data_IF_406092219274
#
_entry.id   IF_406092219274
#
_cell.length_a   1.000
_cell.length_b   1.000
_cell.length_c   1.000
_cell.angle_alpha   90.00
_cell.angle_beta   90.00
_cell.angle_gamma   90.00
#
_symmetry.space_group_name_H-M   'P 1'
#
loop_
_entity.id
_entity.type
_entity.pdbx_description
1 polymer ?
#
# COMPACT_ATOMS: atom_id res chain seq x y z
N UNK A 1 -56.57 36.78 -19.66
CA UNK A 1 -55.15 36.99 -20.16
C UNK A 1 -54.36 35.80 -19.32
N UNK A 2 -54.22 34.34 -19.48
CA UNK A 2 -53.70 34.07 -18.75
C UNK A 2 -52.58 33.24 -19.18
N UNK A 3 -51.71 33.45 -17.89
CA UNK A 3 -50.18 33.34 -18.15
C UNK A 3 -49.88 32.01 -17.63
N UNK A 4 -49.39 30.89 -18.48
CA UNK A 4 -49.09 29.59 -17.98
C UNK A 4 -47.09 29.64 -17.81
N UNK A 5 -47.32 29.55 -17.05
CA UNK A 5 -45.78 28.83 -16.41
C UNK A 5 -45.29 27.83 -16.28
N UNK A 6 -44.36 27.08 -17.67
CA UNK A 6 -43.93 26.45 -17.80
C UNK A 6 -42.26 25.70 -16.82
N UNK A 7 -42.75 24.73 -15.56
CA UNK A 7 -41.89 24.48 -14.65
C UNK A 7 -40.93 23.79 -15.70
N UNK A 8 -40.09 24.19 -16.11
CA UNK A 8 -38.87 23.11 -16.47
C UNK A 8 -38.33 22.01 -15.21
N UNK A 9 -38.51 20.51 -15.03
CA UNK A 9 -37.73 19.98 -14.44
C UNK A 9 -36.46 19.94 -14.57
N UNK A 10 -35.14 19.89 -14.35
CA UNK A 10 -33.74 19.59 -14.75
C UNK A 10 -33.44 18.07 -13.33
N UNK A 11 -33.15 16.90 -14.26
CA UNK A 11 -33.54 15.98 -14.47
C UNK A 11 -31.67 15.96 -13.80
N UNK A 12 -30.90 15.62 -12.46
CA UNK A 12 -29.63 15.74 -12.91
C UNK A 12 -29.58 13.88 -12.71
N UNK A 13 -29.18 13.49 -13.38
CA UNK A 13 -28.07 11.90 -13.63
C UNK A 13 -27.47 12.07 -12.96
N UNK A 14 -27.01 11.56 -12.26
CA UNK A 14 -26.20 10.95 -11.34
C UNK A 14 -25.77 9.49 -11.70
N UNK A 15 -24.83 10.15 -12.66
CA UNK A 15 -23.61 8.74 -13.02
C UNK A 15 -22.65 7.88 -11.83
N UNK A 16 -23.51 7.37 -11.05
CA UNK A 16 -22.33 6.53 -10.25
C UNK A 16 -21.69 5.60 -11.04
N UNK A 17 -20.49 5.96 -11.08
CA UNK A 17 -19.13 4.89 -11.46
C UNK A 17 -19.01 3.61 -10.20
N UNK A 18 -19.80 2.47 -10.73
CA UNK A 18 -19.25 1.78 -9.99
C UNK A 18 -17.77 0.38 -10.26
N UNK A 19 -16.92 0.87 -9.50
CA UNK A 19 -15.88 0.21 -9.76
C UNK A 19 -16.16 -1.29 -9.66
N UNK A 20 -15.84 -2.01 -10.43
CA UNK A 20 -16.19 -3.20 -10.72
C UNK A 20 -14.60 -3.75 -10.20
N UNK A 21 -14.34 -4.14 -9.21
CA UNK A 21 -13.26 -5.42 -8.63
C UNK A 21 -13.85 -6.78 -9.24
N UNK A 22 -12.48 -6.82 -10.88
CA UNK A 22 -12.76 -8.49 -11.38
C UNK A 22 -12.04 -9.71 -10.62
N UNK A 23 -12.52 -10.30 -10.63
CA UNK A 23 -12.13 -11.59 -9.57
C UNK A 23 -10.73 -11.72 -9.96
N UNK A 24 -10.26 -11.39 -11.53
CA UNK A 24 -8.50 -11.61 -11.53
C UNK A 24 -8.18 -10.15 -10.83
N UNK A 25 -8.35 -9.38 -10.23
CA UNK A 25 -7.60 -8.44 -9.37
C UNK A 25 -6.72 -9.11 -7.94
N UNK A 26 -5.78 -8.13 -7.84
CA UNK A 26 -5.11 -8.23 -6.77
C UNK A 26 -5.24 -7.29 -5.88
N UNK A 27 -5.33 -7.57 -4.58
CA UNK A 27 -5.38 -6.40 -3.61
C UNK A 27 -4.33 -6.58 -2.80
N UNK A 28 -3.76 -4.91 -1.69
CA UNK A 28 -2.74 -5.14 -0.50
C UNK A 28 -3.61 -3.78 -0.33
N UNK A 29 -4.43 -3.98 0.81
CA UNK A 29 -4.23 -2.82 1.95
C UNK A 29 -5.72 -2.26 0.81
N UNK A 30 -5.39 -0.65 0.08
CA UNK A 30 -6.66 0.14 -0.09
C UNK A 30 -6.16 -0.20 -1.61
N UNK A 31 -5.09 -0.24 -2.23
CA UNK A 31 -4.71 -0.55 -3.83
C UNK A 31 -5.17 -1.72 -4.41
N UNK A 32 -5.98 -1.63 -5.51
CA UNK A 32 -6.48 -2.66 -6.13
C UNK A 32 -5.47 -2.62 -8.12
N UNK A 33 -5.29 -3.67 -8.03
CA UNK A 33 -4.36 -3.78 -9.18
C UNK A 33 -4.46 -4.64 -9.98
N UNK A 34 -5.45 -4.50 -11.24
CA UNK A 34 -5.89 -5.22 -12.55
C UNK A 34 -4.49 -6.38 -13.21
N UNK A 35 -4.97 -7.31 -13.37
CA UNK A 35 -3.92 -8.44 -14.10
C UNK A 35 -3.46 -7.91 -15.66
N UNK A 36 -2.07 -8.14 -14.87
CA UNK A 36 -1.05 -7.70 -16.22
C UNK A 36 -0.59 -6.05 -15.91
N UNK A 37 -0.98 -5.65 -14.95
CA UNK A 37 -0.74 -3.93 -14.42
C UNK A 37 0.12 -3.83 -13.33
N UNK A 38 0.70 -2.23 -13.14
CA UNK A 38 1.42 -2.46 -11.93
C UNK A 38 0.35 -0.82 -11.44
N UNK A 39 0.35 -0.82 -10.22
CA UNK A 39 0.08 -0.01 -9.10
C UNK A 39 1.32 0.72 -8.30
N UNK A 40 1.40 2.02 -7.95
CA UNK A 40 2.31 2.40 -6.84
C UNK A 40 0.91 3.31 -5.96
N UNK A 41 1.64 3.15 -4.60
CA UNK A 41 0.46 3.92 -3.46
C UNK A 41 0.77 3.77 -2.39
N UNK A 42 0.17 4.37 -1.66
CA UNK A 42 0.22 4.30 0.37
C UNK A 42 -0.68 3.25 0.54
N UNK A 43 0.18 2.29 1.34
CA UNK A 43 -0.85 1.95 3.01
C UNK A 43 -1.08 2.52 3.63
N UNK A 44 -2.25 3.02 4.08
CA UNK A 44 -2.37 3.82 5.76
C UNK A 44 -2.06 3.10 6.93
N UNK A 45 -1.36 3.52 7.64
CA UNK A 45 -1.46 3.03 9.09
C UNK A 45 -1.85 4.03 9.90
N UNK A 46 -3.20 3.57 10.36
CA UNK A 46 -3.98 4.82 10.87
C UNK A 46 -3.34 5.37 12.25
N UNK A 47 -4.40 6.67 12.68
CA UNK A 47 -3.63 7.03 13.87
C UNK A 47 -4.19 6.30 15.52
N UNK A 48 -3.51 6.43 16.23
CA UNK A 48 -3.89 5.86 17.73
C UNK A 48 -3.59 6.82 18.57
N UNK A 49 -2.53 5.84 19.33
CA UNK A 49 -2.00 6.76 21.11
C UNK A 49 -1.15 7.62 20.40
N UNK A 50 -0.69 7.52 19.19
CA UNK A 50 0.58 9.11 18.26
C UNK A 50 -0.27 8.41 16.68
N UNK A 51 0.61 9.36 16.54
CA UNK A 51 0.22 9.83 14.87
C UNK A 51 0.38 8.63 14.01
N UNK A 52 -0.26 8.57 12.70
CA UNK A 52 -0.48 7.52 11.87
C UNK A 52 0.80 7.36 10.87
N UNK A 53 0.80 7.37 9.66
CA UNK A 53 1.55 6.89 8.67
C UNK A 53 1.59 6.23 7.43
N UNK A 54 1.98 6.38 6.64
CA UNK A 54 1.87 5.50 5.43
C UNK A 54 3.30 4.62 5.01
N UNK A 55 2.66 3.50 4.38
CA UNK A 55 4.18 3.02 3.53
C UNK A 55 3.95 2.62 2.49
N UNK A 56 5.16 3.09 1.57
CA UNK A 56 5.04 3.53 0.07
C UNK A 56 5.15 1.82 -0.72
N UNK A 57 4.43 2.01 -1.49
CA UNK A 57 4.33 0.02 -2.32
C UNK A 57 3.95 -0.13 -3.65
N UNK A 58 5.16 -0.67 -4.64
CA UNK A 58 4.69 -0.86 -5.82
C UNK A 58 3.85 -2.22 -5.86
N UNK A 59 2.81 -2.68 -6.50
CA UNK A 59 2.51 -3.78 -6.94
C UNK A 59 1.77 -4.26 -8.33
N UNK A 60 3.12 -5.24 -8.89
CA UNK A 60 3.07 -5.70 -9.98
C UNK A 60 2.61 -6.73 -10.26
N UNK A 61 1.36 -6.69 -10.61
CA UNK A 61 0.20 -8.19 -11.06
C UNK A 61 0.63 -8.60 -12.34
N UNK A 62 1.35 -9.77 -12.33
CA UNK A 62 1.62 -10.54 -13.68
C UNK A 62 0.19 -10.83 -14.57
N UNK A 63 0.52 -10.97 -15.18
CA UNK A 63 -0.27 -11.37 -16.35
C UNK A 63 -0.95 -13.00 -16.51
N UNK A 64 -0.54 -13.68 -15.92
CA UNK A 64 -0.46 -15.46 -15.57
C UNK A 64 -0.03 -15.31 -13.91
N UNK A 65 -1.30 -16.47 -13.76
CA UNK A 65 -1.00 -17.23 -12.15
C UNK A 65 0.20 -17.29 -12.01
N UNK A 66 0.54 -17.58 -10.53
CA UNK A 66 1.92 -17.47 -9.56
C UNK A 66 2.11 -17.74 -8.57
N UNK A 67 3.17 -17.33 -8.00
CA UNK A 67 3.30 -17.34 -5.99
C UNK A 67 3.36 -15.59 -6.35
N UNK A 68 3.23 -15.44 -4.97
CA UNK A 68 3.26 -13.93 -4.58
C UNK A 68 4.97 -13.24 -4.02
N UNK A 69 5.41 -12.84 -4.26
CA UNK A 69 6.64 -12.27 -3.67
C UNK A 69 6.85 -10.73 -3.19
N UNK A 70 6.90 -10.76 -1.97
CA UNK A 70 7.36 -10.09 -0.77
C UNK A 70 8.39 -9.25 -0.57
N UNK A 71 9.09 -7.92 -1.14
CA UNK A 71 10.31 -7.67 -1.12
C UNK A 71 9.94 -6.27 0.19
N UNK A 72 10.57 -6.24 1.43
CA UNK A 72 10.14 -5.50 2.14
C UNK A 72 11.56 -4.60 2.54
N UNK A 73 11.89 -3.14 2.22
CA UNK A 73 12.71 -2.39 2.48
C UNK A 73 12.62 -1.35 3.47
N UNK A 74 13.50 -0.49 4.24
CA UNK A 74 13.26 0.54 4.80
C UNK A 74 12.93 -0.07 6.37
N UNK A 75 13.13 -1.39 6.41
CA UNK A 75 12.76 -1.37 7.82
C UNK A 75 13.75 -0.53 9.27
N UNK A 76 14.58 -0.28 9.13
CA UNK A 76 15.49 0.58 9.43
C UNK A 76 15.96 1.77 8.48
N UNK A 77 15.71 3.19 9.07
CA UNK A 77 15.63 4.51 8.13
C UNK A 77 17.10 4.59 7.69
N UNK A 78 18.20 4.21 7.56
CA UNK A 78 19.48 4.36 7.08
C UNK A 78 19.82 3.17 5.99
N UNK A 79 18.92 1.93 5.64
CA UNK A 79 19.52 1.08 5.10
C UNK A 79 19.11 1.66 3.09
N UNK A 80 19.03 2.64 3.16
CA UNK A 80 18.87 3.29 1.70
C UNK A 80 19.73 2.25 0.25
N UNK A 81 20.43 1.44 0.71
CA UNK A 81 20.27 0.28 -0.58
C UNK A 81 19.77 -0.26 -0.84
N UNK A 82 18.91 -0.96 0.23
CA UNK A 82 17.60 -1.67 -0.25
C UNK A 82 16.22 -0.88 -0.67
N UNK A 83 16.16 -0.03 -0.31
CA UNK A 83 15.31 1.03 -1.01
C UNK A 83 15.65 2.05 -2.14
N UNK A 84 16.73 1.81 -2.54
CA UNK A 84 17.03 2.36 -3.82
C UNK A 84 17.13 0.98 -4.62
N UNK A 85 17.23 -0.23 -4.22
CA UNK A 85 17.16 -1.23 -4.97
C UNK A 85 15.18 -1.28 -5.40
N UNK A 86 14.75 -1.75 -5.08
CA UNK A 86 13.52 -1.87 -4.98
C UNK A 86 13.04 -0.48 -5.94
N UNK A 87 13.00 0.46 -5.44
CA UNK A 87 13.05 2.15 -6.40
C UNK A 87 13.08 1.80 -8.01
N UNK A 88 14.22 1.01 -8.21
CA UNK A 88 14.60 1.02 -9.50
C UNK A 88 13.78 -0.51 -9.98
N UNK A 89 13.68 -1.43 -9.37
CA UNK A 89 12.90 -2.49 -9.39
C UNK A 89 11.35 -2.39 -10.32
N UNK A 90 10.96 -1.24 -9.35
CA UNK A 90 9.84 -0.59 -10.04
C UNK A 90 9.73 -0.54 -11.86
N UNK A 91 10.46 -0.16 -12.10
CA UNK A 91 11.05 0.07 -13.82
C UNK A 91 11.48 -0.97 -14.25
N UNK A 92 11.83 -2.09 -13.69
CA UNK A 92 12.42 -3.00 -14.73
C UNK A 92 11.35 -4.38 -15.11
N UNK A 93 10.61 -4.11 -13.86
CA UNK A 93 9.38 -5.75 -14.07
C UNK A 93 8.58 -5.27 -15.41
N UNK A 94 8.14 -6.24 -16.39
CA UNK A 94 6.99 -5.89 -16.86
C UNK A 94 6.56 -7.06 -16.62
N UNK A 95 4.88 -6.51 -15.71
CA UNK A 95 3.88 -7.50 -15.22
C UNK A 95 3.18 -8.50 -16.30
N UNK A 96 3.18 -7.80 -18.34
CA UNK A 96 2.69 -8.19 -18.88
C UNK A 96 3.89 -9.95 -19.23
N UNK A 97 4.72 -9.63 -18.34
CA UNK A 97 6.00 -10.99 -18.63
C UNK A 97 5.97 -12.25 -17.36
N UNK A 98 5.49 -11.61 -16.67
CA UNK A 98 5.29 -11.96 -15.05
C UNK A 98 4.75 -12.91 -14.58
N UNK A 99 4.69 -14.07 -14.09
CA UNK A 99 3.85 -15.07 -13.42
C UNK A 99 3.94 -14.86 -11.91
N UNK A 100 2.63 -14.87 -11.60
CA UNK A 100 2.39 -14.45 -10.31
C UNK A 100 2.42 -12.50 -9.57
N UNK A 101 2.77 -12.57 -8.69
CA UNK A 101 2.79 -10.99 -7.98
C UNK A 101 4.11 -10.58 -7.71
N UNK A 102 4.47 -9.60 -7.52
CA UNK A 102 5.28 -8.76 -6.91
C UNK A 102 4.91 -7.63 -5.78
N UNK A 103 5.20 -7.78 -4.57
CA UNK A 103 4.66 -6.73 -3.48
C UNK A 103 6.41 -5.91 -3.49
N UNK A 104 6.43 -4.48 -3.78
CA UNK A 104 7.44 -4.20 -3.32
C UNK A 104 7.14 -2.85 -2.34
N UNK A 105 7.65 -3.40 -0.92
CA UNK A 105 7.91 -2.35 0.12
C UNK A 105 9.18 -1.55 -0.03
N UNK A 106 8.90 0.15 -0.30
CA UNK A 106 9.81 1.04 -0.26
C UNK A 106 10.44 1.56 0.39
N UNK A 107 9.52 1.49 1.74
CA UNK A 107 10.33 2.11 2.93
C UNK A 107 9.16 1.67 3.89
N UNK A 108 9.40 0.54 4.98
CA UNK A 108 8.73 -0.22 5.51
C UNK A 108 7.90 0.99 6.69
N UNK A 109 9.29 1.78 7.42
CA UNK A 109 9.17 2.46 8.81
C UNK A 109 9.71 3.99 8.03
N UNK A 110 8.70 5.03 7.81
CA UNK A 110 8.71 5.61 7.30
C UNK A 110 8.74 7.20 8.23
N UNK A 111 8.27 7.20 9.44
CA UNK A 111 9.24 7.45 10.66
C UNK A 111 10.26 7.44 10.79
N UNK A 112 10.73 6.56 10.87
CA UNK A 112 12.57 6.04 11.05
C UNK A 112 13.17 6.89 9.55
N UNK A 113 12.79 6.65 8.37
CA UNK A 113 13.19 7.34 7.54
C UNK A 113 13.50 8.86 7.32
N UNK A 114 12.24 9.28 7.65
CA UNK A 114 11.87 10.72 7.81
C UNK A 114 12.82 11.77 8.74
N UNK A 115 12.96 10.58 10.06
CA UNK A 115 13.66 11.21 10.97
C UNK A 115 15.12 10.69 11.06
N UNK A 116 15.72 10.19 9.74
CA UNK A 116 16.99 9.80 9.80
C UNK A 116 17.66 9.18 11.21
N UNK A 117 16.51 8.07 11.72
CA UNK A 117 17.01 7.17 12.79
C UNK A 117 17.73 5.74 12.28
N UNK A 118 18.84 4.93 12.76
CA UNK A 118 19.09 4.12 12.52
C UNK A 118 18.28 3.04 12.39
N UNK A 119 18.02 2.11 13.66
CA UNK A 119 17.43 1.71 14.66
C UNK A 119 15.57 1.40 15.27
N UNK A 120 15.55 2.84 15.44
CA UNK A 120 14.53 3.24 16.24
C UNK A 120 14.18 4.38 15.63
N UNK A 121 12.41 3.81 15.66
CA UNK A 121 11.62 5.29 15.19
C UNK A 121 11.54 5.90 16.41
N UNK A 122 11.45 7.41 15.96
CA UNK A 122 11.58 8.52 16.58
C UNK A 122 10.04 8.84 17.45
N UNK A 123 9.13 8.08 16.53
CA UNK A 123 7.49 8.58 17.30
C UNK A 123 7.97 7.65 18.99
N UNK A 124 8.23 6.33 18.93
CA UNK A 124 7.78 5.55 19.95
C UNK A 124 9.51 4.90 20.30
N UNK A 125 10.45 5.04 19.81
CA UNK A 125 11.78 5.06 20.16
C UNK A 125 11.31 3.01 20.22
N UNK A 126 10.95 2.20 19.31
CA UNK A 126 11.03 1.21 19.51
C UNK A 126 11.60 0.95 18.00
N UNK A 127 12.31 -0.31 18.24
CA UNK A 127 13.16 -0.95 16.94
C UNK A 127 11.48 -1.90 16.03
N UNK A 128 11.37 -1.50 14.71
CA UNK A 128 10.22 -2.14 14.09
C UNK A 128 10.80 -3.84 13.30
N UNK A 129 12.26 -4.27 13.59
CA UNK A 129 12.47 -5.30 13.13
C UNK A 129 12.30 -6.27 14.44
N UNK A 130 11.84 -5.47 15.81
CA UNK A 130 11.30 -6.70 17.19
C UNK A 130 9.93 -6.06 17.36
N UNK A 131 9.64 -6.01 16.32
CA UNK A 131 7.72 -5.55 16.81
C UNK A 131 6.83 -6.31 16.32
N UNK A 132 7.21 -7.31 15.10
CA UNK A 132 6.61 -8.49 14.20
C UNK A 132 6.15 -9.87 15.47
N UNK A 133 4.12 -10.01 15.14
CA UNK A 133 3.29 -9.35 14.05
C UNK A 133 2.86 -8.56 13.73
N UNK A 134 3.28 -7.50 15.25
CA UNK A 134 2.63 -6.30 15.32
C UNK A 134 1.35 -5.79 16.49
N UNK A 135 0.70 -4.78 16.93
CA UNK A 135 -0.04 -5.14 17.38
C UNK A 135 -1.09 -3.62 16.87
N UNK A 136 -2.11 -3.77 16.62
CA UNK A 136 -3.40 -2.85 15.92
C UNK A 136 -3.68 -1.23 16.87
N UNK A 137 -3.83 -1.92 18.27
CA UNK A 137 -3.47 -0.79 19.32
C UNK A 137 -2.57 -0.23 19.85
N UNK A 138 -1.30 -0.94 19.20
CA UNK A 138 -0.06 -0.24 19.99
C UNK A 138 0.35 0.82 19.51
N UNK A 139 1.62 1.55 19.51
CA UNK A 139 2.52 2.53 19.34
C UNK A 139 2.68 2.70 18.10
N UNK A 140 2.87 3.48 17.20
CA UNK A 140 3.01 4.08 15.71
C UNK A 140 3.91 2.27 15.43
N UNK A 141 5.15 1.95 15.73
CA UNK A 141 5.69 0.70 15.24
C UNK A 141 5.44 -0.16 15.48
N UNK A 142 4.58 -0.60 16.41
CA UNK A 142 3.72 -1.65 16.45
C UNK A 142 2.61 -1.63 15.31
N UNK A 143 1.93 -0.86 15.16
CA UNK A 143 0.90 -0.35 13.92
C UNK A 143 1.44 -1.02 12.14
N UNK A 144 2.57 -0.31 12.16
CA UNK A 144 3.39 -0.66 11.39
C UNK A 144 3.48 -2.09 11.23
N UNK A 145 4.41 -2.85 11.84
CA UNK A 145 4.73 -3.81 12.22
C UNK A 145 3.11 -5.28 11.51
N UNK A 146 2.05 -4.53 12.43
CA UNK A 146 1.15 -5.07 11.94
C UNK A 146 0.20 -5.05 10.79
N UNK A 147 0.30 -3.89 10.01
CA UNK A 147 -0.02 -3.74 8.43
C UNK A 147 0.95 -4.65 7.69
N UNK A 148 1.96 -4.37 7.67
CA UNK A 148 2.85 -5.36 7.02
C UNK A 148 2.86 -6.52 7.25
N UNK A 149 1.91 -7.16 8.41
CA UNK A 149 2.02 -8.31 8.57
C UNK A 149 0.60 -8.70 8.47
N UNK A 150 -0.09 -8.35 8.29
CA UNK A 150 -1.82 -8.67 8.10
C UNK A 150 -2.09 -8.59 6.16
N UNK A 151 -1.51 -7.40 5.92
CA UNK A 151 -1.77 -6.49 4.34
C UNK A 151 -0.32 -7.21 3.41
N UNK A 152 0.39 -7.66 4.15
CA UNK A 152 1.87 -7.90 2.89
C UNK A 152 2.15 -9.53 3.33
N UNK A 153 2.87 -9.94 4.52
CA UNK A 153 3.22 -10.87 4.36
C UNK A 153 2.41 -12.28 4.50
N UNK A 154 1.25 -11.88 5.02
CA UNK A 154 0.11 -13.25 5.19
C UNK A 154 -0.62 -13.55 3.52
N UNK A 155 0.03 -12.48 2.35
CA UNK A 155 -0.40 -12.89 1.39
C UNK A 155 0.87 -13.23 0.22
N UNK A 156 2.08 -13.24 0.79
CA UNK A 156 3.17 -13.63 0.30
C UNK A 156 3.56 -15.26 0.66
N UNK A 157 4.08 -15.66 -0.92
CA UNK A 157 4.45 -17.00 -0.41
C UNK A 157 5.94 -17.19 0.21
N UNK A 158 6.43 -15.84 -0.55
CA UNK A 158 7.94 -15.56 -0.31
C UNK A 158 8.73 -14.60 0.32
#
# INVERSE_FOLDING_TARGET
>A
MITTVSKVFLFSLLIAISLCVSADDFTVGEITVPRGEQVSGFITVPEGMDEGSTIPVTIVHGASDGPVLALIAGIHGYEYPPITALQAMRTQVDPAALSGTIILVHIANMPAFLGRTIYYSPGDGKNLNRMFPGDPDGSITQRIAHILTTEIIDQANY
#
